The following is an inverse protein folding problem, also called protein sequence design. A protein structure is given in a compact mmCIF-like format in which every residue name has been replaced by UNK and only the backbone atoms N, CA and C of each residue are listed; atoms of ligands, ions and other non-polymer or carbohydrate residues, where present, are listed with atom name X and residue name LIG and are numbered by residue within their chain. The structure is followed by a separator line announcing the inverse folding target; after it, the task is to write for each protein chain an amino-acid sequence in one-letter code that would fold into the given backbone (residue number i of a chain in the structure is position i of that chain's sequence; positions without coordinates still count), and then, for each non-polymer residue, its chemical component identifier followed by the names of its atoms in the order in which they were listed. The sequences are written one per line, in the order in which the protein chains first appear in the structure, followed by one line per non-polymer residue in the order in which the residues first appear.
data_IF_427235586291
#
_entry.id   IF_427235586291
#
_cell.length_a   1.000
_cell.length_b   1.000
_cell.length_c   1.000
_cell.angle_alpha   90.00
_cell.angle_beta   90.00
_cell.angle_gamma   90.00
#
_symmetry.space_group_name_H-M   'P 1'
#
loop_
_entity.id
_entity.type
_entity.pdbx_description
1 polymer ?
#
# COMPACT_ATOMS: atom_id res chain seq x y z
N UNK A 1 38.23 6.63 2.49
CA UNK A 1 37.26 5.98 2.23
C UNK A 1 35.95 7.08 1.77
N UNK A 2 35.72 7.07 0.62
CA UNK A 2 34.73 8.00 -0.35
C UNK A 2 33.55 8.02 0.67
N UNK A 3 32.49 9.08 0.32
CA UNK A 3 31.21 8.83 1.02
C UNK A 3 30.24 8.07 0.55
N UNK A 4 30.25 7.55 -0.88
CA UNK A 4 30.02 6.47 -2.12
C UNK A 4 29.69 5.14 -1.10
N UNK A 5 30.42 4.70 -0.11
CA UNK A 5 30.45 3.17 0.36
C UNK A 5 29.62 3.45 1.46
N UNK A 6 29.20 4.32 2.19
CA UNK A 6 28.27 3.79 3.77
C UNK A 6 26.83 3.42 3.06
N UNK A 7 26.81 2.10 3.66
CA UNK A 7 25.54 1.38 3.31
C UNK A 7 24.35 2.36 3.76
N UNK A 8 23.09 2.66 3.16
CA UNK A 8 21.84 3.56 4.13
C UNK A 8 21.37 3.12 5.37
N UNK A 9 22.28 4.29 6.64
CA UNK A 9 21.65 3.75 7.65
C UNK A 9 20.57 3.18 7.90
N UNK A 10 19.65 2.50 8.34
CA UNK A 10 18.26 2.45 8.80
C UNK A 10 18.17 3.04 9.86
N UNK A 11 16.83 3.64 10.24
CA UNK A 11 16.18 3.85 11.29
C UNK A 11 15.40 2.66 12.33
N UNK A 12 14.66 1.88 11.13
CA UNK A 12 14.28 0.96 11.84
C UNK A 12 14.40 -0.54 11.23
N UNK A 13 15.15 -1.54 12.52
CA UNK A 13 15.24 -3.02 11.85
C UNK A 13 14.09 -3.73 13.11
N UNK A 14 13.42 -4.23 12.01
CA UNK A 14 12.41 -5.63 12.67
C UNK A 14 13.47 -6.78 12.57
N UNK A 15 13.25 -8.13 13.21
CA UNK A 15 14.17 -9.38 12.24
C UNK A 15 13.31 -10.46 13.30
N UNK A 16 13.04 -11.23 12.52
CA UNK A 16 11.82 -12.13 12.64
C UNK A 16 10.87 -12.73 14.16
N UNK A 17 10.33 -11.53 13.77
CA UNK A 17 9.19 -10.68 14.88
C UNK A 17 8.15 -11.76 14.90
N UNK A 18 7.77 -12.47 15.57
CA UNK A 18 6.80 -12.97 16.65
C UNK A 18 5.68 -12.28 17.73
N UNK A 19 4.59 -12.30 17.26
CA UNK A 19 3.53 -12.10 18.13
C UNK A 19 2.63 -13.14 18.06
N UNK A 20 2.08 -14.11 19.47
CA UNK A 20 0.75 -14.49 19.52
C UNK A 20 0.22 -13.84 20.82
N UNK A 21 -1.42 -14.20 20.41
CA UNK A 21 -2.51 -13.72 21.81
C UNK A 21 -3.19 -15.26 21.47
N UNK A 22 -2.65 -16.03 22.56
CA UNK A 22 -3.27 -17.48 22.53
C UNK A 22 -2.91 -18.05 21.70
N UNK A 23 -3.84 -18.58 20.56
CA UNK A 23 -3.35 -20.00 19.58
C UNK A 23 -3.51 -19.10 18.51
N UNK A 24 -3.74 -17.57 18.66
CA UNK A 24 -3.59 -16.44 17.14
C UNK A 24 -2.10 -16.58 16.90
N UNK A 25 -1.75 -16.44 15.81
CA UNK A 25 -0.41 -15.68 15.61
C UNK A 25 -0.98 -14.15 14.63
N UNK A 26 -0.48 -12.91 15.70
CA UNK A 26 -1.26 -12.03 14.86
C UNK A 26 0.17 -11.25 14.01
N UNK A 27 1.51 -11.88 14.28
CA UNK A 27 2.46 -11.44 13.36
C UNK A 27 3.26 -12.89 13.73
N UNK A 28 4.20 -13.35 12.58
CA UNK A 28 4.64 -13.73 12.50
C UNK A 28 5.81 -14.29 10.92
N UNK A 29 6.85 -13.93 11.89
CA UNK A 29 8.24 -14.33 11.17
C UNK A 29 8.49 -12.84 10.35
N UNK A 30 8.23 -11.60 10.82
CA UNK A 30 8.00 -10.58 10.13
C UNK A 30 9.68 -9.73 10.29
N UNK A 31 10.35 -9.46 8.93
CA UNK A 31 11.55 -9.16 8.76
C UNK A 31 11.81 -7.80 8.17
N UNK A 32 12.42 -6.40 8.37
CA UNK A 32 12.22 -5.33 7.87
C UNK A 32 13.44 -4.41 8.32
N UNK A 33 13.50 -3.47 7.02
CA UNK A 33 14.81 -2.75 7.46
C UNK A 33 14.21 -1.50 6.42
N UNK A 34 14.16 -0.24 7.18
CA UNK A 34 13.29 0.61 6.68
C UNK A 34 14.72 2.00 6.95
N UNK A 35 15.47 2.65 5.59
CA UNK A 35 15.82 3.83 5.55
C UNK A 35 15.89 4.71 5.74
N UNK A 36 16.49 5.63 6.59
CA UNK A 36 16.53 6.98 7.08
C UNK A 36 15.85 7.67 5.89
N UNK A 37 15.07 8.05 6.83
CA UNK A 37 14.39 9.42 6.21
C UNK A 37 13.35 9.05 4.70
N UNK A 38 12.75 7.46 4.73
CA UNK A 38 11.67 6.96 3.78
C UNK A 38 10.67 7.02 4.88
N UNK A 39 9.44 7.47 3.66
CA UNK A 39 8.26 7.02 3.75
C UNK A 39 7.92 5.74 3.87
N UNK A 40 7.63 4.75 4.84
CA UNK A 40 7.60 3.57 4.30
C UNK A 40 5.67 2.88 5.08
N UNK A 41 5.46 2.46 3.86
CA UNK A 41 3.47 2.13 4.43
C UNK A 41 3.37 0.43 4.43
N UNK A 42 2.85 -0.25 5.38
CA UNK A 42 2.51 -1.11 5.43
C UNK A 42 0.82 -1.11 5.19
N UNK A 43 0.57 -1.83 4.40
CA UNK A 43 -0.66 -2.12 3.49
C UNK A 43 -1.33 -3.69 3.74
N UNK A 44 -2.91 -3.79 4.08
CA UNK A 44 -3.28 -4.98 4.02
C UNK A 44 -4.86 -5.01 4.58
N UNK A 45 -5.26 -6.22 4.41
CA UNK A 45 -7.00 -6.23 5.11
C UNK A 45 -6.64 -5.78 6.92
N UNK A 46 -7.97 -5.94 6.76
CA UNK A 46 -8.24 -5.87 8.43
C UNK A 46 -7.85 -6.82 8.93
N UNK A 47 -7.34 -7.11 9.90
CA UNK A 47 -6.88 -8.31 10.67
C UNK A 47 -6.02 -8.89 10.62
N UNK A 48 -5.17 -8.42 9.48
CA UNK A 48 -3.47 -8.94 8.87
C UNK A 48 -2.60 -8.95 9.60
N UNK A 49 -2.62 -8.41 10.84
CA UNK A 49 -1.31 -7.84 12.18
C UNK A 49 -0.24 -6.37 11.91
N UNK A 50 -0.67 -5.63 11.23
CA UNK A 50 -0.66 -4.07 11.08
C UNK A 50 -0.47 -3.27 12.12
N UNK A 51 -1.11 -3.54 13.27
CA UNK A 51 -1.61 -2.55 14.01
C UNK A 51 -0.75 -3.15 15.41
N UNK A 52 -0.54 -4.59 15.25
CA UNK A 52 0.24 -5.19 16.54
C UNK A 52 1.55 -4.90 15.87
N UNK A 53 1.85 -5.20 14.80
CA UNK A 53 3.52 -4.84 14.47
C UNK A 53 4.00 -3.13 15.07
N UNK A 54 2.94 -2.14 14.50
CA UNK A 54 3.04 -0.98 15.08
C UNK A 54 3.62 -0.72 16.84
N UNK A 55 2.33 -1.31 17.20
CA UNK A 55 2.52 -1.28 18.65
C UNK A 55 3.48 -2.18 19.15
N UNK A 56 4.52 -3.12 18.58
CA UNK A 56 5.34 -3.76 18.87
C UNK A 56 7.01 -2.88 19.23
N UNK A 57 6.32 -2.14 17.74
CA UNK A 57 7.60 -1.10 17.20
C UNK A 57 7.23 -0.20 18.84
N UNK A 58 6.45 0.67 18.76
CA UNK A 58 5.91 1.39 19.79
C UNK A 58 6.65 1.32 20.83
N UNK A 59 6.42 -0.46 20.94
CA UNK A 59 6.57 -0.68 22.72
C UNK A 59 5.32 -1.03 23.70
N UNK A 60 4.27 -1.15 22.76
CA UNK A 60 3.11 -1.06 23.58
C UNK A 60 2.57 -2.93 23.70
N UNK A 61 3.69 -3.56 22.68
CA UNK A 61 3.66 -5.11 22.96
C UNK A 61 4.93 -5.26 22.93
N UNK A 62 5.19 -6.31 23.80
CA UNK A 62 6.14 -7.63 23.71
C UNK A 62 6.16 -8.48 22.55
N UNK A 63 7.41 -8.37 21.77
CA UNK A 63 7.15 -9.06 20.66
C UNK A 63 7.69 -11.02 21.56
N UNK A 64 6.70 -11.90 21.28
CA UNK A 64 7.26 -13.55 21.91
C UNK A 64 8.59 -13.73 21.14
N UNK A 65 9.18 -13.13 20.18
CA UNK A 65 10.70 -13.57 19.00
C UNK A 65 10.85 -12.46 18.47
N UNK A 66 12.15 -12.72 17.92
CA UNK A 66 12.78 -11.33 17.53
C UNK A 66 13.39 -10.13 18.54
N UNK A 67 13.76 -8.93 17.62
CA UNK A 67 14.30 -7.60 17.52
C UNK A 67 13.64 -6.77 17.41
N UNK A 68 13.83 -5.48 17.73
CA UNK A 68 13.57 -4.24 17.37
C UNK A 68 14.38 -3.28 17.44
N UNK A 69 15.53 -2.65 16.49
CA UNK A 69 15.94 -1.94 16.75
C UNK A 69 16.02 -0.83 16.15
N UNK A 70 15.95 0.57 16.77
CA UNK A 70 15.69 1.64 16.14
C UNK A 70 17.16 2.52 16.09
N UNK A 71 17.53 2.85 15.34
CA UNK A 71 19.45 3.56 14.82
C UNK A 71 20.46 2.31 15.43
N UNK A 72 20.05 1.05 15.12
CA UNK A 72 21.18 0.01 15.28
C UNK A 72 20.90 -0.53 17.00
N UNK A 73 20.30 -0.06 17.74
CA UNK A 73 20.47 -0.14 18.59
C UNK A 73 18.77 -1.02 19.71
N UNK A 74 18.97 -2.30 19.80
CA UNK A 74 17.63 -2.97 20.17
C UNK A 74 16.88 -1.79 21.33
N UNK A 75 15.55 -1.93 21.27
CA UNK A 75 14.62 -1.48 22.37
C UNK A 75 13.37 -2.48 23.01
N UNK A 76 14.08 -3.46 23.11
CA UNK A 76 13.79 -4.92 23.29
C UNK A 76 13.78 -4.33 25.13
N UNK A 77 11.91 -4.41 25.93
CA UNK A 77 12.13 -4.08 27.17
C UNK A 77 11.88 -2.35 27.57
N UNK A 78 12.22 -1.98 26.84
CA UNK A 78 12.30 -0.44 26.91
C UNK A 78 10.77 0.18 26.79
N UNK A 79 10.54 0.72 27.55
CA UNK A 79 9.20 1.32 27.69
C UNK A 79 8.49 2.58 26.71
N UNK A 80 7.61 2.62 26.63
CA UNK A 80 6.95 3.23 24.84
C UNK A 80 7.78 4.69 25.36
N UNK A 81 7.25 5.04 26.35
CA UNK A 81 7.48 6.57 26.76
C UNK A 81 9.66 7.01 26.23
N UNK A 82 9.93 6.14 26.60
CA UNK A 82 11.62 6.09 26.53
C UNK A 82 11.95 5.72 25.29
N UNK A 83 11.36 5.28 23.97
CA UNK A 83 11.39 4.93 22.85
C UNK A 83 11.97 5.81 22.09
N UNK A 84 12.85 6.85 21.28
CA UNK A 84 13.01 7.38 20.47
C UNK A 84 11.84 7.89 19.22
N UNK A 85 10.33 6.95 19.58
CA UNK A 85 9.69 6.62 18.44
C UNK A 85 8.29 8.21 19.10
N UNK A 86 7.59 8.62 18.35
CA UNK A 86 6.45 9.33 18.17
C UNK A 86 5.57 8.49 17.72
N UNK A 87 3.94 7.96 17.99
CA UNK A 87 2.87 7.29 17.46
C UNK A 87 1.79 8.27 17.29
N UNK A 88 1.14 8.86 16.22
CA UNK A 88 -0.21 9.05 15.71
C UNK A 88 -1.18 8.33 15.60
N UNK A 89 -2.11 8.21 16.80
CA UNK A 89 -3.58 7.23 16.76
C UNK A 89 -4.26 7.33 15.88
N UNK A 90 -5.13 6.30 15.33
CA UNK A 90 -6.04 6.53 14.39
C UNK A 90 -7.24 7.81 14.67
N UNK A 91 -7.80 7.84 15.93
CA UNK A 91 -8.46 9.54 16.67
C UNK A 91 -7.23 10.38 16.73
N UNK A 92 -6.32 10.81 16.61
CA UNK A 92 -5.57 11.56 16.89
C UNK A 92 -4.72 12.06 18.37
N UNK A 93 -5.84 11.48 19.29
CA UNK A 93 -5.36 11.18 20.45
C UNK A 93 -5.54 13.21 20.95
N UNK A 94 -5.76 13.66 20.87
CA UNK A 94 -5.78 15.32 20.73
C UNK A 94 -6.42 15.52 22.52
N UNK A 95 -5.88 16.60 23.09
CA UNK A 95 -6.47 16.87 24.05
C UNK A 95 -7.31 17.96 24.41
N UNK A 96 -8.71 17.81 24.32
CA UNK A 96 -9.53 18.53 23.79
C UNK A 96 -9.89 19.70 24.88
N UNK A 97 -9.52 19.78 25.90
CA UNK A 97 -9.24 20.86 26.88
C UNK A 97 -8.18 21.84 26.98
N UNK A 98 -7.17 21.47 26.24
CA UNK A 98 -5.95 21.95 26.19
C UNK A 98 -6.07 22.84 24.96
N UNK A 99 -5.31 24.13 24.66
CA UNK A 99 -4.85 24.77 23.40
C UNK A 99 -4.04 24.11 22.84
N UNK A 100 -3.66 24.33 21.47
CA UNK A 100 -3.17 23.71 20.41
C UNK A 100 -1.62 23.76 21.01
N UNK A 101 -1.54 25.34 21.37
CA UNK A 101 0.25 24.97 21.91
C UNK A 101 0.54 24.26 23.18
N UNK A 102 -0.82 24.06 24.19
CA UNK A 102 -0.58 23.41 25.42
C UNK A 102 -0.16 21.67 24.72
N UNK A 103 -1.39 21.57 23.65
CA UNK A 103 -1.76 20.40 23.08
C UNK A 103 0.36 19.74 22.58
N UNK A 104 1.02 21.05 21.81
CA UNK A 104 2.55 20.21 21.60
C UNK A 104 3.13 20.75 21.95
N UNK A 105 2.93 21.34 23.39
CA UNK A 105 4.47 21.78 24.40
C UNK A 105 3.65 20.34 25.74
N UNK A 106 3.17 19.27 25.50
CA UNK A 106 2.68 18.48 26.87
C UNK A 106 3.89 17.35 26.92
N UNK A 107 4.58 16.89 25.79
CA UNK A 107 5.81 16.18 25.84
C UNK A 107 7.28 16.82 26.23
N UNK A 108 6.91 18.36 25.43
CA UNK A 108 8.51 18.69 26.32
C UNK A 108 8.27 19.35 28.02
N UNK A 109 6.69 19.02 27.95
CA UNK A 109 6.80 19.74 29.98
C UNK A 109 6.93 18.23 30.68
N UNK A 110 6.42 17.20 29.71
CA UNK A 110 6.63 15.95 30.31
C UNK A 110 8.05 16.02 30.84
N UNK A 111 9.16 16.11 29.96
CA UNK A 111 10.52 16.20 29.59
C UNK A 111 11.33 17.01 30.65
N UNK A 112 10.42 17.80 31.38
CA UNK A 112 11.15 19.13 32.03
C UNK A 112 12.17 20.47 31.31
N UNK A 113 11.32 20.15 30.05
CA UNK A 113 12.12 21.32 29.16
C UNK A 113 11.37 22.75 29.94
N UNK A 114 12.98 24.03 29.59
CA UNK A 114 12.87 25.01 29.86
C UNK A 114 11.65 25.67 29.56
N UNK A 115 10.85 26.82 29.96
CA UNK A 115 10.08 27.19 29.45
C UNK A 115 9.87 28.35 28.02
N UNK A 116 11.57 28.56 28.04
CA UNK A 116 11.34 29.51 26.91
C UNK A 116 12.21 29.02 25.47
N UNK A 117 12.56 27.80 25.54
CA UNK A 117 13.02 26.47 25.24
C UNK A 117 11.20 26.04 24.38
N UNK A 118 10.31 25.35 25.38
CA UNK A 118 9.06 25.21 25.36
C UNK A 118 8.57 25.73 24.39
N UNK A 119 8.53 27.74 24.24
CA UNK A 119 7.56 28.48 23.46
C UNK A 119 8.11 28.39 22.02
N UNK A 120 9.48 28.47 21.79
CA UNK A 120 10.53 28.53 20.57
C UNK A 120 9.93 27.06 19.77
N UNK A 121 10.59 26.11 20.53
CA UNK A 121 10.01 24.32 20.03
C UNK A 121 8.40 24.55 19.15
N UNK A 122 7.76 25.04 19.86
CA UNK A 122 6.27 25.18 19.63
C UNK A 122 5.93 26.44 18.82
N UNK A 123 6.19 27.28 18.71
CA UNK A 123 6.41 28.04 17.22
C UNK A 123 6.95 27.37 16.00
N UNK A 124 8.18 27.29 16.10
CA UNK A 124 8.93 26.54 15.03
C UNK A 124 7.78 24.79 14.74
N UNK A 125 7.32 24.05 15.56
CA UNK A 125 6.53 23.27 15.63
C UNK A 125 5.37 23.64 14.60
N UNK A 126 4.26 24.83 14.82
CA UNK A 126 3.88 25.28 14.38
C UNK A 126 3.50 25.88 13.14
N UNK A 127 5.28 27.03 12.25
CA UNK A 127 5.70 27.16 11.37
C UNK A 127 6.13 25.41 10.29
N UNK A 128 6.24 24.33 10.89
CA UNK A 128 7.14 23.07 9.86
C UNK A 128 5.81 22.64 9.41
N UNK A 129 4.19 22.96 10.32
CA UNK A 129 3.20 22.25 10.13
C UNK A 129 1.65 23.65 9.03
N UNK A 130 2.90 24.48 9.16
CA UNK A 130 1.64 25.80 8.03
C UNK A 130 1.06 26.18 9.16
N UNK A 131 0.41 26.07 10.15
CA UNK A 131 -0.22 27.07 10.85
C UNK A 131 0.08 27.82 12.26
N UNK A 132 1.09 29.16 11.93
CA UNK A 132 1.61 29.61 12.98
C UNK A 132 1.00 30.09 13.94
N UNK A 133 -0.36 30.79 13.64
CA UNK A 133 -1.19 31.55 14.38
C UNK A 133 -2.23 30.76 15.40
N UNK A 134 -2.04 29.21 14.91
CA UNK A 134 -3.28 28.64 15.79
C UNK A 134 -2.81 28.19 16.95
N UNK A 135 -2.31 28.76 17.53
CA UNK A 135 -1.48 28.46 18.95
C UNK A 135 -2.77 28.46 20.03
N UNK A 136 -3.37 29.52 20.19
CA UNK A 136 -4.50 29.78 20.82
C UNK A 136 -6.01 29.29 20.72
N UNK A 137 -5.83 28.74 19.17
CA UNK A 137 -7.32 28.16 19.70
C UNK A 137 -6.65 26.31 20.62
N UNK A 138 -8.38 26.73 20.46
CA UNK A 138 -8.71 25.05 20.75
C UNK A 138 -9.05 24.46 19.61
N UNK A 139 -8.85 22.79 20.30
CA UNK A 139 -8.91 21.79 18.64
C UNK A 139 -10.39 21.59 18.55
N UNK A 140 -11.32 22.09 18.82
CA UNK A 140 -13.04 22.41 18.36
C UNK A 140 -12.99 23.31 17.80
N UNK A 141 -12.17 24.34 17.48
CA UNK A 141 -12.16 25.42 16.43
C UNK A 141 -11.51 24.71 15.43
N UNK A 142 -10.58 23.78 14.65
CA UNK A 142 -9.79 23.61 13.79
C UNK A 142 -10.84 22.22 12.84
N UNK A 143 -10.38 22.43 11.83
CA UNK A 143 -10.64 21.39 11.02
C UNK A 143 -9.90 20.00 11.34
N UNK A 144 -11.01 18.81 10.38
CA UNK A 144 -10.14 17.59 10.80
C UNK A 144 -8.44 18.08 9.97
N UNK A 145 -8.26 18.43 9.38
CA UNK A 145 -6.63 18.29 8.28
C UNK A 145 -6.04 19.05 9.36
N UNK A 146 -6.72 20.00 9.77
CA UNK A 146 -5.57 20.94 11.25
C UNK A 146 -5.88 20.36 12.19
N UNK A 147 -6.75 19.65 12.65
CA UNK A 147 -6.43 18.65 13.62
C UNK A 147 -5.29 17.40 13.08
N UNK A 148 -5.27 17.04 12.15
CA UNK A 148 -3.84 16.18 11.86
C UNK A 148 -2.54 16.68 11.80
N UNK A 149 -2.87 17.81 11.36
CA UNK A 149 -1.08 18.54 11.53
C UNK A 149 -0.76 18.51 13.14
N UNK A 150 -1.63 19.50 13.80
CA UNK A 150 -1.64 19.50 15.43
C UNK A 150 -0.98 18.27 15.44
N UNK A 151 -1.86 17.03 15.65
CA UNK A 151 -1.01 15.89 15.62
C UNK A 151 0.36 15.43 15.48
N UNK A 152 0.88 15.53 14.06
CA UNK A 152 1.82 15.58 13.95
C UNK A 152 3.08 16.47 14.57
N UNK A 153 2.77 17.91 14.65
CA UNK A 153 3.59 18.40 15.38
C UNK A 153 3.76 18.40 16.39
N UNK A 154 2.73 17.73 17.33
CA UNK A 154 2.93 17.19 18.38
C UNK A 154 3.84 15.88 19.03
N UNK A 155 3.78 15.56 17.75
CA UNK A 155 5.05 14.19 17.72
C UNK A 155 6.46 14.76 17.20
N UNK A 156 6.49 15.39 16.33
CA UNK A 156 7.68 15.93 16.20
C UNK A 156 8.41 16.73 16.86
N UNK A 157 7.75 17.75 17.38
CA UNK A 157 8.64 18.96 18.77
C UNK A 157 9.43 18.25 19.51
N UNK A 158 9.34 17.06 19.68
CA UNK A 158 9.87 16.09 20.26
C UNK A 158 11.37 15.28 19.69
N UNK A 159 11.66 15.38 18.78
CA UNK A 159 12.51 15.09 17.46
C UNK A 159 13.02 13.70 17.38
N UNK A 160 11.47 13.05 17.12
CA UNK A 160 11.65 11.43 17.08
C UNK A 160 12.52 11.04 15.72
N UNK A 161 13.39 9.81 16.49
CA UNK A 161 13.84 8.91 14.84
C UNK A 161 12.92 8.63 13.95
N UNK A 162 11.52 7.98 14.77
CA UNK A 162 10.62 7.24 14.04
C UNK A 162 9.40 8.25 14.04
N UNK A 163 8.34 8.46 13.51
CA UNK A 163 7.16 8.80 13.53
C UNK A 163 6.14 7.62 12.91
N UNK A 164 5.62 7.30 13.75
CA UNK A 164 4.73 6.09 13.83
C UNK A 164 2.70 6.81 13.37
N UNK A 165 2.04 6.17 12.12
CA UNK A 165 1.08 6.21 12.33
C UNK A 165 0.00 5.45 11.81
N UNK A 166 -1.15 4.76 12.56
CA UNK A 166 -1.84 3.88 12.79
C UNK A 166 -3.16 4.65 12.01
N UNK A 167 -3.59 4.20 10.64
CA UNK A 167 -5.01 4.74 9.76
C UNK A 167 -4.95 6.31 10.17
N UNK A 168 -4.29 7.26 9.75
CA UNK A 168 -4.60 8.70 10.52
C UNK A 168 -5.42 9.31 9.48
N UNK A 169 -5.83 9.36 8.55
CA UNK A 169 -6.20 9.48 7.69
C UNK A 169 -7.85 9.10 7.11
N UNK A 170 -8.08 7.74 7.87
CA UNK A 170 -9.58 7.07 7.58
C UNK A 170 -10.38 7.89 8.41
N UNK A 171 -10.48 8.75 9.50
CA UNK A 171 -12.03 9.68 9.46
C UNK A 171 -11.91 10.52 8.62
N UNK A 172 -11.71 11.00 7.66
CA UNK A 172 -11.62 12.02 6.79
C UNK A 172 -11.81 11.78 5.31
N UNK A 173 -13.16 12.55 5.12
CA UNK A 173 -14.23 12.95 4.08
C UNK A 173 -12.85 12.84 2.48
N UNK A 174 -13.57 12.31 1.57
CA UNK A 174 -12.71 11.86 0.30
C UNK A 174 -11.57 12.79 -0.39
N UNK A 175 -11.95 14.06 0.00
CA UNK A 175 -11.45 15.43 -1.05
C UNK A 175 -10.38 15.45 0.15
N UNK A 176 -10.60 16.07 1.46
CA UNK A 176 -9.91 16.25 2.43
C UNK A 176 -9.06 15.17 2.43
N UNK A 177 -9.12 13.59 2.09
CA UNK A 177 -8.00 12.80 2.45
C UNK A 177 -7.02 12.65 1.02
N UNK A 178 -7.75 13.01 -0.13
CA UNK A 178 -6.74 13.53 -0.99
C UNK A 178 -5.58 14.35 -1.11
N UNK A 179 -6.32 15.71 -0.64
CA UNK A 179 -5.18 16.52 -0.20
C UNK A 179 -4.44 16.13 0.96
N UNK A 180 -4.89 15.64 1.93
CA UNK A 180 -3.85 15.31 3.15
C UNK A 180 -2.88 14.38 2.43
N UNK A 181 -3.32 13.47 1.73
CA UNK A 181 -2.06 12.91 0.82
C UNK A 181 -0.80 13.30 0.39
N UNK A 182 -1.11 14.56 -0.19
CA UNK A 182 -0.05 15.61 -1.10
C UNK A 182 0.76 15.88 -0.07
N UNK A 183 0.04 16.78 1.41
CA UNK A 183 0.16 17.64 2.24
C UNK A 183 0.94 16.84 3.22
N UNK A 184 0.53 15.45 3.47
CA UNK A 184 1.57 14.59 4.25
C UNK A 184 2.92 14.14 3.82
N UNK A 185 3.01 13.88 2.35
CA UNK A 185 4.28 13.41 2.01
C UNK A 185 5.05 14.81 1.34
N UNK A 186 4.95 15.44 1.62
CA UNK A 186 5.51 16.91 1.61
C UNK A 186 6.20 16.92 2.58
N UNK A 187 4.76 17.10 3.36
CA UNK A 187 5.43 17.40 5.33
C UNK A 187 6.70 16.27 5.59
N UNK A 188 6.72 15.31 5.07
CA UNK A 188 8.02 14.10 5.41
C UNK A 188 8.89 14.43 4.74
N UNK A 189 8.97 15.01 3.35
CA UNK A 189 10.42 15.20 2.70
C UNK A 189 10.77 16.86 2.81
N UNK A 190 9.61 17.45 3.55
CA UNK A 190 10.78 19.11 4.41
C UNK A 190 11.27 18.68 5.71
N UNK A 191 10.75 18.11 6.31
CA UNK A 191 11.23 17.27 7.48
C UNK A 191 12.65 16.05 8.09
N UNK A 192 12.53 15.27 6.61
CA UNK A 192 13.75 14.44 6.76
C UNK A 192 13.36 13.27 7.68
N UNK A 193 11.92 13.20 8.54
CA UNK A 193 11.73 12.42 9.68
C UNK A 193 11.41 11.09 8.80
N UNK A 194 12.13 9.32 9.48
CA UNK A 194 11.19 8.51 8.81
C UNK A 194 10.17 7.90 9.26
N UNK A 195 9.00 8.01 8.66
CA UNK A 195 7.34 7.44 8.65
C UNK A 195 7.28 6.20 8.14
N UNK A 196 6.60 5.42 9.44
CA UNK A 196 6.25 3.89 9.52
C UNK A 196 4.50 4.89 9.52
N UNK A 197 3.95 3.71 8.13
CA UNK A 197 2.34 4.56 7.67
C UNK A 197 1.63 2.63 7.56
N UNK A 198 0.55 3.21 8.69
CA UNK A 198 -0.23 1.84 8.54
C UNK A 198 -1.39 2.25 7.51
N UNK A 199 -1.90 1.40 6.70
CA UNK A 199 -3.51 1.95 5.81
C UNK A 199 -3.79 0.43 5.53
N UNK A 200 -5.38 0.61 5.21
CA UNK A 200 -6.15 -0.37 4.06
C UNK A 200 -6.11 -0.04 2.92
N UNK A 201 -5.86 1.26 2.88
CA UNK A 201 -6.40 2.51 1.45
C UNK A 201 -4.96 2.42 0.57
N UNK A 202 -5.42 1.14 -0.35
CA UNK A 202 -4.48 1.14 -1.53
C UNK A 202 -3.71 2.84 -1.80
N UNK A 203 -4.70 3.30 -2.56
CA UNK A 203 -4.14 4.64 -2.89
C UNK A 203 -3.63 5.64 -2.32
N UNK A 204 -3.72 5.34 -0.53
CA UNK A 204 -2.74 6.06 0.62
C UNK A 204 -1.45 5.05 0.22
N UNK A 205 -1.51 4.05 0.30
CA UNK A 205 0.42 3.66 0.30
C UNK A 205 0.79 3.50 -1.25
N UNK A 206 0.36 3.46 -2.07
CA UNK A 206 0.82 3.24 -3.46
C UNK A 206 1.33 5.33 -3.61
N UNK A 207 0.40 6.22 -3.19
CA UNK A 207 0.60 7.65 -3.71
C UNK A 207 1.50 8.32 -2.62
N UNK A 208 2.00 7.88 -1.48
CA UNK A 208 2.65 8.56 -0.50
C UNK A 208 3.93 7.67 -0.17
N UNK A 209 4.18 6.81 -0.45
CA UNK A 209 5.33 5.79 -0.06
C UNK A 209 6.88 5.51 -0.84
N UNK A 210 7.74 5.39 -0.65
CA UNK A 210 8.92 5.04 -1.29
C UNK A 210 8.82 3.60 -1.62
N UNK A 211 8.43 3.20 -0.32
CA UNK A 211 8.17 1.85 -0.21
C UNK A 211 6.91 1.27 0.78
N UNK A 212 6.52 0.21 0.05
CA UNK A 212 5.38 -0.55 0.68
C UNK A 212 5.57 -2.22 1.03
N UNK A 213 5.43 -2.01 2.37
CA UNK A 213 4.65 -4.03 2.97
C UNK A 213 3.62 -4.39 2.51
N UNK A 214 3.31 -5.47 2.14
CA UNK A 214 2.04 -5.67 1.40
C UNK A 214 1.52 -6.88 2.69
N UNK A 215 1.32 -6.60 3.90
CA UNK A 215 1.02 -7.69 4.79
C UNK A 215 -0.25 -8.13 4.81
N UNK A 216 -0.30 -9.74 4.62
CA UNK A 216 -1.20 -10.80 5.01
C UNK A 216 -1.11 -11.77 5.59
N UNK A 217 -2.01 -12.04 6.64
CA UNK A 217 -2.22 -13.15 7.78
C UNK A 217 -0.78 -13.24 8.51
N UNK A 218 -0.38 -12.07 8.99
CA UNK A 218 0.65 -12.09 10.08
C UNK A 218 2.01 -11.59 9.34
N UNK A 219 2.07 -12.63 8.07
CA UNK A 219 2.99 -11.96 7.19
C UNK A 219 3.19 -10.83 6.38
N UNK A 220 4.91 -10.93 6.17
CA UNK A 220 5.02 -9.78 4.56
C UNK A 220 4.72 -10.70 3.28
N UNK A 221 3.72 -10.52 2.40
CA UNK A 221 3.49 -11.21 1.06
C UNK A 221 4.86 -10.30 0.16
N UNK A 222 4.99 -8.90 0.13
CA UNK A 222 5.53 -8.76 -1.01
C UNK A 222 6.32 -7.22 -0.10
N UNK A 223 7.51 -7.07 -0.34
CA UNK A 223 7.51 -5.41 0.10
C UNK A 223 8.78 -4.73 -0.84
N UNK A 224 8.49 -3.31 -1.62
CA UNK A 224 9.25 -3.45 -2.49
C UNK A 224 8.73 -1.34 -2.44
N UNK A 225 8.65 -0.99 -4.15
CA UNK A 225 8.25 0.45 -4.55
C UNK A 225 6.94 0.15 -4.90
N UNK A 226 5.91 1.10 -4.65
CA UNK A 226 5.19 1.11 -5.40
C UNK A 226 4.21 0.65 -6.49
N UNK A 227 5.64 0.91 -7.68
CA UNK A 227 5.71 0.67 -9.01
C UNK A 227 5.52 -0.97 -9.08
N UNK A 228 6.92 -1.45 -8.36
CA UNK A 228 7.07 -2.80 -8.14
C UNK A 228 5.77 -3.37 -7.61
N UNK A 229 5.32 -3.47 -6.70
CA UNK A 229 4.10 -4.36 -6.24
C UNK A 229 2.83 -4.10 -7.24
N UNK A 230 2.35 -2.66 -7.88
CA UNK A 230 1.59 -2.72 -8.93
C UNK A 230 1.96 -4.14 -9.91
N UNK A 231 2.72 -3.43 -11.12
CA UNK A 231 3.23 -4.02 -12.21
C UNK A 231 4.00 -5.34 -12.49
N UNK A 232 4.74 -5.56 -10.74
CA UNK A 232 5.42 -7.08 -10.91
C UNK A 232 4.80 -7.47 -9.63
N UNK A 233 4.02 -7.58 -9.20
CA UNK A 233 3.39 -8.84 -7.85
C UNK A 233 4.05 -10.02 -7.92
N UNK A 234 4.42 -10.57 -6.51
CA UNK A 234 5.67 -11.77 -6.42
C UNK A 234 4.18 -12.87 -6.18
N UNK A 235 3.61 -12.08 -5.86
CA UNK A 235 2.48 -13.54 -5.20
C UNK A 235 0.96 -13.02 -5.35
N UNK A 236 0.12 -14.26 -6.30
CA UNK A 236 -1.21 -14.05 -6.49
C UNK A 236 -1.72 -13.50 -5.56
N UNK A 237 -1.87 -12.66 -4.02
CA UNK A 237 -2.66 -12.13 -3.07
C UNK A 237 -2.16 -10.69 -3.53
N UNK A 238 -0.94 -10.33 -3.86
CA UNK A 238 -0.69 -9.00 -4.04
C UNK A 238 -1.20 -8.18 -5.52
N UNK A 239 -1.12 -9.44 -6.71
CA UNK A 239 -1.81 -9.44 -7.98
C UNK A 239 -3.01 -8.72 -7.66
N UNK A 240 -3.91 -9.23 -6.88
CA UNK A 240 -5.35 -9.65 -6.34
C UNK A 240 -5.70 -7.93 -5.34
N UNK A 241 -4.63 -7.95 -4.57
CA UNK A 241 -4.88 -7.08 -3.15
C UNK A 241 -4.69 -5.34 -4.00
N UNK A 242 -3.33 -5.27 -4.82
CA UNK A 242 -2.81 -3.95 -5.04
C UNK A 242 -3.25 -3.52 -6.33
N UNK A 243 -4.47 -2.78 -6.22
CA UNK A 243 -5.30 -2.37 -7.75
C UNK A 243 -6.32 -3.60 -7.98
N UNK A 244 -7.08 -3.37 -9.39
CA UNK A 244 -8.19 -4.22 -10.01
C UNK A 244 -7.41 -5.18 -11.06
N UNK A 245 -8.20 -6.01 -11.01
CA UNK A 245 -7.36 -7.20 -12.45
C UNK A 245 -8.18 -7.78 -13.03
N UNK A 246 -8.35 -8.16 -14.39
CA UNK A 246 -9.32 -9.20 -14.90
C UNK A 246 -8.50 -10.15 -14.63
N UNK A 247 -8.91 -11.41 -14.52
CA UNK A 247 -8.54 -12.56 -14.07
C UNK A 247 -9.41 -13.69 -14.62
N UNK A 248 -8.46 -14.71 -15.30
CA UNK A 248 -9.18 -16.10 -16.05
C UNK A 248 -8.18 -17.42 -15.18
N UNK A 249 -9.06 -18.30 -15.39
CA UNK A 249 -8.36 -19.32 -14.56
C UNK A 249 -7.84 -20.33 -15.71
N UNK A 250 -7.12 -21.14 -15.72
CA UNK A 250 -6.83 -21.86 -17.10
C UNK A 250 -5.40 -23.21 -16.63
N UNK A 251 -4.84 -23.62 -17.61
CA UNK A 251 -4.03 -24.71 -17.67
C UNK A 251 -2.69 -24.11 -18.79
N UNK A 252 -1.71 -24.32 -18.19
CA UNK A 252 -0.44 -24.06 -19.06
C UNK A 252 -0.47 -25.11 -19.87
N UNK A 253 -0.44 -24.72 -21.37
CA UNK A 253 -0.47 -25.98 -22.62
C UNK A 253 1.30 -26.30 -22.98
N UNK A 254 1.84 -25.27 -22.98
CA UNK A 254 3.09 -25.22 -23.38
C UNK A 254 4.26 -23.86 -22.57
N UNK A 255 5.31 -23.88 -22.99
CA UNK A 255 6.35 -22.98 -21.77
C UNK A 255 7.61 -22.79 -23.28
N UNK A 256 7.54 -21.85 -23.82
CA UNK A 256 8.55 -21.70 -24.60
C UNK A 256 9.32 -20.00 -24.29
N UNK A 257 10.77 -19.66 -24.29
CA UNK A 257 11.46 -18.83 -23.78
C UNK A 257 10.74 -17.91 -22.84
N UNK A 258 10.25 -18.43 -22.07
CA UNK A 258 9.28 -17.62 -20.68
C UNK A 258 8.13 -17.08 -20.83
N UNK A 259 7.64 -17.26 -21.99
CA UNK A 259 6.95 -17.35 -22.24
C UNK A 259 5.68 -18.72 -22.44
N UNK A 260 4.55 -18.32 -21.79
CA UNK A 260 3.48 -19.55 -21.19
C UNK A 260 2.35 -19.69 -22.07
N UNK A 261 1.82 -20.41 -22.77
CA UNK A 261 0.56 -20.52 -24.05
C UNK A 261 0.06 -21.29 -22.71
N UNK A 262 -1.19 -20.55 -22.93
CA UNK A 262 -2.21 -21.00 -21.55
C UNK A 262 -3.86 -21.07 -22.22
N UNK A 263 -4.74 -21.99 -21.92
CA UNK A 263 -5.84 -22.45 -22.53
C UNK A 263 -6.62 -22.37 -20.96
N UNK A 264 -7.30 -21.49 -21.16
CA UNK A 264 -8.43 -20.88 -19.86
C UNK A 264 -9.90 -22.35 -20.03
N UNK A 265 -10.19 -22.34 -18.41
CA UNK A 265 -11.12 -23.02 -18.07
C UNK A 265 -12.31 -23.15 -19.45
N UNK A 266 -12.68 -21.49 -19.80
CA UNK A 266 -13.60 -21.39 -20.81
C UNK A 266 -13.12 -21.58 -22.23
N UNK A 267 -12.00 -21.79 -22.54
CA UNK A 267 -11.66 -22.51 -23.93
C UNK A 267 -10.52 -21.44 -24.93
N UNK A 268 -10.23 -20.05 -23.72
CA UNK A 268 -9.84 -18.93 -24.73
C UNK A 268 -8.51 -19.19 -24.73
N UNK A 269 -7.28 -19.00 -25.94
CA UNK A 269 -5.79 -19.05 -25.37
C UNK A 269 -5.01 -18.34 -25.85
N UNK A 270 -4.59 -17.62 -24.40
CA UNK A 270 -3.83 -16.75 -23.81
C UNK A 270 -2.49 -16.93 -23.88
N UNK A 271 -1.27 -15.82 -24.24
CA UNK A 271 0.06 -15.52 -24.37
C UNK A 271 0.08 -14.68 -23.05
N UNK A 272 0.75 -15.31 -21.87
CA UNK A 272 1.41 -14.89 -20.89
C UNK A 272 2.91 -15.18 -20.60
N UNK A 273 2.84 -14.32 -19.40
CA UNK A 273 4.16 -14.86 -18.90
C UNK A 273 3.79 -14.70 -17.30
N UNK A 274 5.30 -15.96 -16.67
CA UNK A 274 5.16 -16.36 -15.43
C UNK A 274 5.54 -15.13 -14.07
N UNK A 275 4.79 -14.85 -13.10
CA UNK A 275 5.23 -13.82 -12.38
C UNK A 275 6.66 -14.09 -11.82
N UNK A 276 7.07 -12.63 -11.23
CA UNK A 276 8.34 -12.94 -10.65
C UNK A 276 8.53 -13.75 -9.83
N UNK A 277 9.78 -14.51 -9.76
CA UNK A 277 10.03 -15.85 -9.25
C UNK A 277 9.37 -17.12 -8.57
N UNK A 278 7.93 -16.75 -9.62
CA UNK A 278 7.03 -17.85 -10.19
C UNK A 278 7.68 -19.00 -11.24
N UNK A 279 7.33 -20.34 -10.74
CA UNK A 279 7.60 -21.59 -12.38
C UNK A 279 6.64 -22.17 -12.41
N UNK A 280 6.33 -22.20 -13.76
CA UNK A 280 5.05 -22.78 -14.29
C UNK A 280 5.68 -23.75 -15.49
N UNK A 281 4.99 -25.22 -15.24
CA UNK A 281 5.23 -26.14 -16.61
C UNK A 281 4.28 -26.48 -16.84
N UNK A 282 4.15 -27.16 -18.06
CA UNK A 282 3.07 -27.62 -18.93
C UNK A 282 2.37 -28.29 -18.35
N UNK A 283 1.47 -28.39 -18.23
CA UNK A 283 0.36 -29.41 -17.75
C UNK A 283 -0.48 -28.84 -16.12
N UNK A 284 0.55 -27.43 -16.13
CA UNK A 284 -0.11 -26.76 -14.33
C UNK A 284 -0.94 -26.01 -14.40
N UNK A 285 -2.36 -26.07 -13.67
CA UNK A 285 -3.17 -24.88 -13.47
C UNK A 285 -2.57 -23.83 -12.40
N UNK A 286 -3.29 -22.88 -13.70
CA UNK A 286 -2.80 -21.18 -13.51
C UNK A 286 -4.14 -20.35 -13.58
N UNK A 287 -3.55 -18.56 -12.89
CA UNK A 287 -4.41 -17.67 -12.71
C UNK A 287 -3.48 -16.80 -13.72
N UNK A 288 -4.38 -15.69 -14.59
CA UNK A 288 -4.18 -14.86 -15.27
C UNK A 288 -4.51 -13.73 -14.74
N UNK A 289 -3.76 -12.82 -14.69
CA UNK A 289 -3.88 -11.48 -14.77
C UNK A 289 -3.45 -10.58 -15.34
N UNK A 290 -4.46 -9.67 -15.61
CA UNK A 290 -4.43 -8.17 -16.33
C UNK A 290 -4.89 -7.24 -15.60
N UNK A 291 -4.55 -5.95 -15.79
CA UNK A 291 -4.48 -4.97 -15.85
C UNK A 291 -5.75 -3.97 -16.78
N UNK A 292 -6.38 -3.76 -15.94
CA UNK A 292 -7.62 -3.20 -17.14
C UNK A 292 -6.94 -1.96 -17.72
N UNK A 293 -6.73 -1.31 -17.34
CA UNK A 293 -5.21 -0.43 -18.50
C UNK A 293 -4.43 -1.17 -19.29
N UNK A 294 -3.68 -1.73 -18.91
CA UNK A 294 -3.14 -2.52 -19.64
C UNK A 294 -3.78 -2.95 -20.84
N UNK A 295 -5.33 -3.10 -21.31
CA UNK A 295 -6.11 -3.79 -22.05
C UNK A 295 -6.16 -2.84 -23.06
N UNK A 296 -5.83 -2.72 -24.35
CA UNK A 296 -5.97 -1.93 -25.65
C UNK A 296 -7.58 -1.81 -25.76
N UNK A 297 -8.16 -0.64 -25.87
CA UNK A 297 -9.64 -1.03 -26.49
C UNK A 297 -9.61 -0.32 -28.18
N UNK A 298 -10.37 -1.03 -29.47
CA UNK A 298 -10.33 -0.68 -30.42
C UNK A 298 -12.03 -0.71 -31.12
N UNK A 299 -12.70 0.12 -31.73
CA UNK A 299 -13.84 -0.37 -32.45
C UNK A 299 -13.71 -1.01 -33.80
N UNK A 300 -12.34 -0.87 -33.99
CA UNK A 300 -12.01 -1.90 -35.05
C UNK A 300 -10.98 -3.04 -35.23
N UNK A 301 -10.72 -3.60 -36.13
CA UNK A 301 -10.10 -4.92 -35.53
C UNK A 301 -8.59 -4.49 -36.48
N UNK A 302 -8.16 -3.60 -36.81
CA UNK A 302 -7.31 -2.92 -37.00
C UNK A 302 -6.49 -1.90 -34.96
N UNK A 303 -7.11 -1.43 -34.93
CA UNK A 303 -6.51 -1.16 -34.15
C UNK A 303 -6.09 -2.43 -32.86
N UNK A 304 -6.17 -3.29 -33.18
CA UNK A 304 -5.48 -4.87 -32.17
C UNK A 304 -4.82 -5.64 -32.67
N UNK A 305 -4.00 -5.28 -33.89
CA UNK A 305 -3.37 -6.22 -34.87
C UNK A 305 -1.82 -5.70 -34.24
N UNK A 306 -1.15 -6.84 -34.11
CA UNK A 306 0.29 -6.87 -33.48
C UNK A 306 0.14 -7.27 -32.05
N UNK A 307 -0.36 -7.62 -31.39
CA UNK A 307 -0.82 -7.43 -29.57
C UNK A 307 -0.85 -9.39 -29.90
N UNK A 308 -0.09 -9.81 -28.99
CA UNK A 308 -0.04 -11.12 -28.36
C UNK A 308 -1.19 -12.14 -28.11
N UNK A 309 -2.36 -11.02 -27.88
CA UNK A 309 -3.78 -11.31 -27.52
C UNK A 309 -5.04 -10.56 -27.93
N UNK A 310 -5.82 -11.23 -27.98
CA UNK A 310 -7.07 -10.48 -28.71
C UNK A 310 -8.31 -11.31 -28.28
N UNK A 311 -9.44 -10.17 -28.17
CA UNK A 311 -10.75 -10.64 -28.01
C UNK A 311 -11.65 -9.61 -28.46
N UNK A 312 -13.02 -10.41 -28.98
CA UNK A 312 -14.08 -9.76 -28.98
C UNK A 312 -15.35 -9.87 -28.16
N UNK A 313 -15.55 -8.14 -27.88
CA UNK A 313 -16.45 -8.32 -26.57
C UNK A 313 -17.75 -7.46 -27.34
N UNK A 314 -18.42 -7.27 -26.32
CA UNK A 314 -19.85 -5.98 -26.40
C UNK A 314 -19.98 -5.52 -25.29
N UNK A 315 -20.16 -4.47 -25.29
CA UNK A 315 -20.35 -3.51 -24.12
C UNK A 315 -21.17 -3.52 -23.18
N UNK A 316 -21.61 -4.00 -22.36
CA UNK A 316 -22.28 -4.67 -20.74
C UNK A 316 -22.94 -3.07 -20.49
N UNK A 317 -21.71 -2.07 -19.69
CA UNK A 317 -22.17 -0.98 -18.97
C UNK A 317 -20.99 -0.32 -19.26
N UNK A 318 -21.47 0.78 -18.87
CA UNK A 318 -19.86 2.30 -18.74
C UNK A 318 -19.93 3.13 -17.34
N UNK A 319 -19.03 2.78 -17.12
CA UNK A 319 -19.05 2.84 -15.48
C UNK A 319 -18.11 4.75 -15.16
N UNK A 320 -18.86 5.76 -14.89
CA UNK A 320 -18.49 6.57 -15.14
C UNK A 320 -17.97 7.60 -14.25
N UNK A 321 -16.68 7.24 -13.82
CA UNK A 321 -16.18 7.97 -12.50
C UNK A 321 -14.98 8.98 -12.76
N UNK A 322 -15.65 10.64 -13.35
CA UNK A 322 -14.11 11.49 -14.09
C UNK A 322 -12.67 10.77 -14.94
N UNK A 323 -12.23 10.47 -13.83
CA UNK A 323 -10.22 10.05 -14.46
C UNK A 323 -10.29 8.31 -14.41
N UNK A 324 -11.22 8.28 -13.48
CA UNK A 324 -11.16 6.74 -13.46
C UNK A 324 -12.40 5.75 -14.31
N UNK A 325 -12.75 6.35 -15.18
CA UNK A 325 -13.97 5.46 -15.48
C UNK A 325 -13.02 4.63 -16.47
N UNK A 326 -14.46 3.49 -16.48
CA UNK A 326 -13.86 2.02 -17.53
C UNK A 326 -15.37 1.19 -18.04
N UNK A 327 -14.83 0.77 -18.56
CA UNK A 327 -15.65 -0.13 -19.73
C UNK A 327 -16.13 -1.72 -19.09
N UNK A 328 -17.40 -2.35 -18.78
CA UNK A 328 -17.73 -3.33 -18.57
C UNK A 328 -17.78 -4.08 -19.94
N UNK A 329 -17.02 -5.15 -20.34
CA UNK A 329 -17.26 -5.27 -21.88
C UNK A 329 -17.63 -7.09 -21.55
N UNK A 330 -18.40 -7.58 -21.74
CA UNK A 330 -18.80 -9.28 -22.49
C UNK A 330 -17.99 -9.85 -23.19
N UNK A 331 -16.94 -10.96 -23.35
CA UNK A 331 -16.49 -11.32 -24.21
C UNK A 331 -17.94 -12.44 -25.12
N UNK A 332 -17.91 -12.23 -25.83
CA UNK A 332 -18.64 -12.86 -26.85
C UNK A 332 -19.00 -14.51 -27.00
N UNK A 333 -17.32 -14.94 -27.04
CA UNK A 333 -17.05 -16.53 -26.89
C UNK A 333 -17.70 -17.34 -25.56
N UNK A 334 -16.93 -16.37 -24.57
CA UNK A 334 -17.33 -17.47 -22.92
C UNK A 334 -18.61 -16.43 -22.10
N UNK A 335 -19.11 -15.11 -22.26
CA UNK A 335 -19.80 -14.39 -21.93
C UNK A 335 -19.49 -13.63 -20.83
N UNK A 336 -17.59 -13.92 -20.45
CA UNK A 336 -16.82 -13.54 -19.24
C UNK A 336 -17.11 -11.88 -19.18
N UNK A 337 -17.21 -11.42 -18.04
CA UNK A 337 -16.79 -9.99 -17.80
C UNK A 337 -15.29 -9.82 -17.98
N UNK A 338 -15.11 -8.29 -18.85
CA UNK A 338 -13.70 -7.72 -18.69
C UNK A 338 -13.88 -6.12 -18.42
N UNK A 339 -13.12 -5.80 -17.50
CA UNK A 339 -13.27 -4.62 -17.08
C UNK A 339 -11.87 -3.44 -17.77
N UNK A 340 -12.17 -2.52 -18.23
CA UNK A 340 -11.23 -1.99 -19.30
C UNK A 340 -11.26 -0.61 -18.98
N UNK A 341 -10.12 -0.15 -18.32
CA UNK A 341 -10.01 1.53 -18.22
C UNK A 341 -9.99 2.55 -19.53
N UNK A 342 -11.03 3.46 -19.07
CA UNK A 342 -10.85 4.53 -20.57
C UNK A 342 -9.91 5.24 -20.52
N UNK A 343 -9.39 5.56 -21.89
CA UNK A 343 -8.28 6.58 -21.78
C UNK A 343 -9.38 8.29 -21.38
N UNK A 344 -8.49 8.62 -21.48
CA UNK A 344 -9.22 10.11 -20.48
C UNK A 344 -9.18 11.14 -21.92
N UNK A 345 -8.85 11.07 -23.08
CA UNK A 345 -8.95 11.24 -23.94
C UNK A 345 -10.31 12.20 -24.75
N UNK A 346 -11.55 11.75 -24.33
CA UNK A 346 -13.09 11.71 -24.87
C UNK A 346 -13.22 10.48 -25.66
N UNK A 347 -12.34 9.71 -26.47
CA UNK A 347 -12.18 9.12 -27.43
C UNK A 347 -13.73 8.04 -26.97
N UNK A 348 -13.52 7.82 -26.21
CA UNK A 348 -14.80 6.36 -25.78
C UNK A 348 -15.91 6.85 -25.22
N UNK A 349 -16.33 8.13 -25.27
CA UNK A 349 -17.32 9.46 -24.54
C UNK A 349 -18.98 8.77 -24.97
N UNK A 350 -19.06 8.13 -26.38
CA UNK A 350 -20.18 8.01 -26.88
C UNK A 350 -20.31 6.20 -27.01
N UNK A 351 -20.17 5.73 -26.02
CA UNK A 351 -19.72 3.91 -25.84
C UNK A 351 -21.45 3.92 -25.23
N UNK A 352 -21.89 3.15 -25.80
CA UNK A 352 -23.59 2.51 -26.06
C UNK A 352 -22.99 1.22 -25.47
N UNK A 353 -24.47 0.64 -24.28
CA UNK A 353 -24.67 -0.51 -23.96
C UNK A 353 -24.89 -1.85 -25.46
N UNK A 354 -24.06 -2.58 -25.64
CA UNK A 354 -24.93 -3.79 -26.75
C UNK A 354 -23.53 -3.26 -28.03
N UNK A 355 -22.85 -2.21 -27.78
CA UNK A 355 -21.77 -2.27 -28.94
C UNK A 355 -20.45 -3.14 -28.91
N UNK A 356 -20.11 -3.32 -30.05
CA UNK A 356 -18.82 -4.57 -30.33
C UNK A 356 -17.58 -3.67 -29.90
N UNK A 357 -16.74 -4.19 -29.77
CA UNK A 357 -15.42 -3.59 -29.40
C UNK A 357 -14.16 -5.04 -29.33
N UNK A 358 -13.30 -4.32 -29.83
CA UNK A 358 -11.99 -5.27 -30.14
C UNK A 358 -11.34 -5.23 -28.80
N UNK A 359 -10.80 -5.67 -27.66
CA UNK A 359 -10.05 -6.04 -26.55
C UNK A 359 -8.13 -6.71 -27.13
N UNK A 360 -7.11 -5.84 -26.58
CA UNK A 360 -5.67 -6.72 -26.88
C UNK A 360 -4.96 -6.33 -25.82
N UNK A 361 -4.07 -7.18 -25.67
CA UNK A 361 -3.11 -6.77 -24.63
C UNK A 361 -1.86 -7.66 -25.20
N UNK A 362 -0.46 -7.43 -24.46
CA UNK A 362 0.63 -8.21 -24.80
C UNK A 362 1.16 -9.27 -23.33
N UNK A 363 1.77 -10.10 -24.32
CA UNK A 363 2.18 -11.59 -22.97
C UNK A 363 2.62 -10.94 -21.59
N UNK A 364 3.44 -10.07 -21.89
CA UNK A 364 4.82 -9.36 -20.99
C UNK A 364 3.35 -8.70 -19.62
N UNK A 365 1.99 -8.11 -20.04
CA UNK A 365 1.14 -7.80 -19.43
C UNK A 365 -0.42 -8.81 -18.60
N UNK A 366 0.30 -9.96 -19.56
CA UNK A 366 -0.31 -10.76 -18.59
C UNK A 366 0.02 -11.77 -17.58
N UNK A 367 0.50 -11.82 -16.37
CA UNK A 367 1.23 -12.33 -15.60
C UNK A 367 0.35 -13.35 -15.16
N UNK A 368 0.68 -14.35 -14.94
CA UNK A 368 0.29 -15.86 -14.32
C UNK A 368 1.31 -16.44 -13.10
N UNK A 369 -0.02 -16.77 -11.95
CA UNK A 369 0.25 -17.23 -10.84
C UNK A 369 -0.05 -19.01 -11.01
N UNK A 370 0.73 -19.59 -9.78
CA UNK A 370 -0.04 -21.22 -9.81
C UNK A 370 -1.25 -20.97 -9.44
N UNK A 371 -2.25 -21.45 -9.72
CA UNK A 371 -3.89 -21.90 -8.90
C UNK A 371 -3.79 -22.56 -7.49
N UNK A 372 -4.83 -22.22 -6.90
CA UNK A 372 -4.53 -22.66 -5.45
C UNK A 372 -5.08 -24.54 -5.86
N UNK A 373 -4.33 -24.98 -4.85
CA UNK A 373 -4.56 -26.55 -4.91
C UNK A 373 -5.95 -26.85 -4.89
N UNK A 374 -6.79 -27.39 -6.08
CA UNK A 374 -7.87 -27.60 -5.44
C UNK A 374 -7.94 -29.32 -4.42
N UNK A 375 -9.09 -29.53 -3.60
CA UNK A 375 -9.13 -30.71 -3.21
C UNK A 375 -9.20 -32.11 -3.57
N UNK A 376 -9.51 -31.98 -5.10
CA UNK A 376 -8.93 -32.94 -6.32
C UNK A 376 -6.94 -33.16 -5.87
N UNK A 377 -6.53 -32.18 -5.99
CA UNK A 377 -5.05 -31.73 -6.25
C UNK A 377 -4.24 -32.55 -4.76
N UNK A 378 -5.25 -32.72 -4.12
CA UNK A 378 -4.06 -32.90 -2.96
C UNK A 378 -4.63 -34.83 -2.58
N UNK A 379 -5.79 -35.14 -3.38
CA UNK A 379 -5.64 -36.79 -3.05
C UNK A 379 -5.08 -37.21 -4.39
N UNK A 380 -4.65 -36.65 -5.23
CA UNK A 380 -3.65 -37.12 -6.32
C UNK A 380 -2.40 -37.35 -5.52
N UNK A 381 -1.69 -36.33 -4.85
CA UNK A 381 -0.51 -36.46 -4.38
C UNK A 381 0.20 -37.44 -2.95
N UNK A 382 -1.13 -38.10 -2.56
CA UNK A 382 -0.86 -39.21 -1.68
C UNK A 382 -0.82 -40.36 -1.79
#
# INVERSE_FOLDING_TARGET
MSEADRLPTADLECQDLVKRFGDFIAVDDVSISITTGAFFSILGPSGCGKTTLLRMIAGFHAPDEGDVRIKGTSVLGVAPNRRPVNMIFQHLALFPMMTVADNIAYGLKRRHTPKDEISRKVGEALERVALPDAGNKRINQLSGGQMQRIAIARCLVLDPALLLLDEPLGALDLKLREQMKVELKQLQSEIGTTFVYITHDQSEALVMSDQVAVMNEGRFEQVGTPQGLYYDPKTRFVAEFVGDSNVWYGRVEEVDDGRLRVTTEDGLPFLAVAAEGQALAAGERTEIFVRPESVQLSRGSSGVEGFDNSLTGRVDNVLFNGANSAVLVRDQRTGGEIMVALPQTGEFADLAKDQDLHLAWNADQAKCFPAPKTAEDREATS
#
